data_IF_391116562577
#
_entry.id   IF_391116562577
#
_cell.length_a   1.000
_cell.length_b   1.000
_cell.length_c   1.000
_cell.angle_alpha   90.00
_cell.angle_beta   90.00
_cell.angle_gamma   90.00
#
_symmetry.space_group_name_H-M   'P 1'
#
loop_
_entity.id
_entity.type
_entity.pdbx_description
1 polymer ?
#
# COMPACT_ATOMS: atom_id res chain seq x y z
N UNK A 1 11.38 26.23 -17.21
CA UNK A 1 12.55 26.67 -16.39
C UNK A 1 12.54 25.90 -15.60
N UNK A 2 13.13 24.87 -15.46
CA UNK A 2 13.45 24.01 -14.37
C UNK A 2 13.42 23.91 -12.81
N UNK A 3 13.04 24.04 -11.89
CA UNK A 3 13.58 24.64 -10.65
C UNK A 3 12.87 23.35 -9.67
N UNK A 4 12.95 22.02 -9.78
CA UNK A 4 12.62 20.79 -8.29
C UNK A 4 13.83 19.94 -8.22
N UNK A 5 14.76 20.32 -8.17
CA UNK A 5 16.01 19.69 -7.31
C UNK A 5 16.93 20.57 -6.68
N UNK A 6 16.54 19.65 -5.34
CA UNK A 6 17.06 20.17 -4.01
C UNK A 6 16.16 20.23 -3.00
N UNK A 7 15.64 19.13 -2.10
CA UNK A 7 15.72 18.68 -0.82
C UNK A 7 15.92 17.65 -0.22
N UNK A 8 17.48 17.32 -0.35
CA UNK A 8 17.51 16.05 0.20
C UNK A 8 18.65 16.09 1.18
N UNK A 9 18.61 16.73 2.15
CA UNK A 9 19.49 16.53 2.99
C UNK A 9 18.95 16.24 4.79
N UNK A 10 19.38 15.06 5.48
CA UNK A 10 19.29 14.99 7.06
C UNK A 10 18.69 14.62 7.45
N UNK A 11 18.49 13.35 8.12
CA UNK A 11 18.43 12.68 9.20
C UNK A 11 18.76 11.71 9.47
N UNK A 12 20.29 11.37 10.17
CA UNK A 12 20.95 10.34 10.50
C UNK A 12 21.14 10.64 11.87
N UNK A 13 20.17 9.63 12.96
CA UNK A 13 20.81 8.89 14.27
C UNK A 13 20.73 9.56 15.33
N UNK A 14 20.17 9.32 16.46
CA UNK A 14 20.77 8.98 17.84
C UNK A 14 19.58 8.55 18.60
N UNK A 15 19.40 7.73 19.71
CA UNK A 15 20.30 6.86 20.29
C UNK A 15 19.30 6.35 21.33
N UNK A 16 19.64 4.52 21.96
CA UNK A 16 19.46 4.02 22.91
C UNK A 16 18.09 3.89 23.73
N UNK A 17 18.44 2.53 23.95
CA UNK A 17 17.48 1.74 24.97
C UNK A 17 17.32 1.77 26.71
N UNK A 18 16.59 1.96 27.03
CA UNK A 18 16.22 1.24 28.57
C UNK A 18 14.61 1.29 28.38
N UNK A 19 14.34 0.27 28.74
CA UNK A 19 14.48 -0.66 29.86
C UNK A 19 13.43 -0.93 30.78
N UNK A 20 12.10 -1.63 30.20
CA UNK A 20 11.25 -2.05 31.71
C UNK A 20 11.19 -3.85 31.58
N UNK A 21 11.51 -4.52 32.43
CA UNK A 21 11.58 -5.80 32.89
C UNK A 21 10.32 -5.61 34.02
N UNK A 22 9.99 -6.84 34.43
CA UNK A 22 9.74 -7.90 34.84
C UNK A 22 8.51 -8.67 34.96
N UNK A 23 8.67 -10.22 34.82
CA UNK A 23 7.69 -11.25 35.47
C UNK A 23 6.41 -11.61 35.43
N UNK A 24 5.78 -12.64 34.92
CA UNK A 24 5.41 -13.65 35.61
C UNK A 24 5.20 -15.24 34.96
N UNK A 25 5.50 -16.23 35.33
CA UNK A 25 5.33 -17.69 35.10
C UNK A 25 4.00 -18.22 35.18
N UNK A 26 3.88 -18.99 33.96
CA UNK A 26 3.81 -20.49 34.49
C UNK A 26 3.26 -21.52 33.09
N UNK A 27 3.86 -22.28 33.27
CA UNK A 27 3.75 -23.61 32.23
C UNK A 27 2.41 -24.60 32.04
N UNK A 28 1.92 -24.65 30.72
CA UNK A 28 1.99 -26.20 30.41
C UNK A 28 1.38 -26.90 29.50
N UNK A 29 2.08 -27.65 28.20
CA UNK A 29 1.63 -28.10 27.24
C UNK A 29 0.27 -28.27 26.87
N UNK A 30 -0.18 -28.29 25.50
CA UNK A 30 -1.33 -29.89 25.55
C UNK A 30 -0.94 -29.51 23.44
N UNK A 31 -0.43 -30.36 23.22
CA UNK A 31 0.04 -31.03 21.78
C UNK A 31 -1.38 -31.43 21.56
N UNK A 32 -1.92 -31.25 19.98
CA UNK A 32 -3.03 -31.78 19.19
C UNK A 32 -2.75 -31.61 18.09
N UNK A 33 -2.58 -32.46 17.02
CA UNK A 33 -1.88 -32.78 15.60
C UNK A 33 -3.68 -32.48 14.96
N UNK A 34 -4.12 -31.67 14.53
CA UNK A 34 -5.18 -32.10 13.00
C UNK A 34 -4.61 -31.32 11.88
N UNK A 35 -4.88 -32.26 11.09
CA UNK A 35 -4.51 -32.12 9.70
C UNK A 35 -5.61 -31.22 9.04
N UNK A 36 -5.26 -30.22 7.73
CA UNK A 36 -6.18 -30.09 6.44
C UNK A 36 -7.72 -29.91 6.87
N UNK A 37 -8.54 -28.51 7.03
CA UNK A 37 -9.70 -28.08 5.72
C UNK A 37 -9.01 -27.30 5.39
N UNK A 38 -8.62 -26.39 3.76
CA UNK A 38 -8.87 -25.92 3.02
C UNK A 38 -10.44 -25.13 3.30
N UNK A 39 -11.11 -24.01 4.15
CA UNK A 39 -11.99 -23.71 3.89
C UNK A 39 -12.01 -22.67 2.74
N UNK A 40 -12.09 -23.19 1.33
CA UNK A 40 -12.51 -22.41 0.04
C UNK A 40 -13.72 -22.31 0.30
N UNK A 41 -14.23 -21.00 1.38
CA UNK A 41 -16.01 -20.89 1.29
C UNK A 41 -16.41 -19.47 2.14
N UNK A 42 -15.26 -18.32 1.58
CA UNK A 42 -16.27 -17.22 1.59
C UNK A 42 -15.52 -16.01 0.15
N UNK A 43 -16.37 -17.10 -0.87
CA UNK A 43 -16.46 -16.30 -2.44
C UNK A 43 -17.72 -16.66 -3.00
N UNK A 44 -18.37 -15.64 -2.08
CA UNK A 44 -19.74 -15.26 -2.65
C UNK A 44 -20.18 -13.94 -1.52
N UNK A 45 -20.11 -12.70 -2.24
CA UNK A 45 -20.79 -11.51 -1.37
C UNK A 45 -20.01 -10.32 -0.83
N UNK A 46 -18.27 -11.17 -0.95
CA UNK A 46 -17.38 -9.75 -0.60
C UNK A 46 -16.66 -9.08 -1.81
N UNK A 47 -17.44 -9.06 -2.56
CA UNK A 47 -16.38 -8.47 -4.16
C UNK A 47 -16.53 -7.30 -3.82
N UNK A 48 -17.77 -6.34 -3.24
CA UNK A 48 -17.87 -4.89 -2.98
C UNK A 48 -16.77 -4.10 -2.00
N UNK A 49 -16.86 -5.05 -0.77
CA UNK A 49 -16.50 -4.06 0.27
C UNK A 49 -15.43 -4.53 0.22
N UNK A 50 -14.71 -5.39 -0.33
CA UNK A 50 -13.10 -5.91 -0.30
C UNK A 50 -12.36 -4.83 -1.26
N UNK A 51 -12.98 -4.67 -1.97
CA UNK A 51 -12.45 -3.85 -3.57
C UNK A 51 -12.23 -2.13 -3.07
N UNK A 52 -13.46 -1.69 -1.91
CA UNK A 52 -13.63 -0.50 -1.31
C UNK A 52 -12.29 -0.45 -0.36
N UNK A 53 -11.83 -1.77 0.41
CA UNK A 53 -10.75 -1.39 1.55
C UNK A 53 -9.49 -1.31 0.54
N UNK A 54 -8.88 -2.00 -0.35
CA UNK A 54 -8.18 -2.08 -1.00
C UNK A 54 -7.55 -0.68 -1.95
N UNK A 55 -8.79 -0.18 -1.87
CA UNK A 55 -9.05 1.24 -3.07
C UNK A 55 -8.00 1.91 -2.11
N UNK A 56 -9.05 1.83 -0.71
CA UNK A 56 -8.56 3.26 0.45
C UNK A 56 -7.38 3.30 0.67
N UNK A 57 -6.58 1.86 0.86
CA UNK A 57 -5.34 1.67 1.83
C UNK A 57 -4.62 2.07 1.10
N UNK A 58 -4.47 1.55 -0.66
CA UNK A 58 -4.01 2.26 -2.43
C UNK A 58 -3.78 3.59 -2.19
N UNK A 59 -4.74 4.37 -1.96
CA UNK A 59 -5.07 5.75 -1.98
C UNK A 59 -4.65 6.65 -0.86
N UNK A 60 -4.54 5.89 0.21
CA UNK A 60 -3.83 6.25 1.59
C UNK A 60 -2.57 6.57 1.50
N UNK A 61 -1.60 5.40 0.89
CA UNK A 61 -0.29 4.97 1.06
C UNK A 61 0.15 5.97 -0.18
N UNK A 62 -0.55 6.01 -1.49
CA UNK A 62 -0.23 6.88 -2.58
C UNK A 62 -0.06 8.55 -1.81
N UNK A 63 -1.03 8.82 -1.36
CA UNK A 63 -0.67 10.00 -1.06
C UNK A 63 0.46 10.06 0.18
N UNK A 64 0.53 9.91 0.74
CA UNK A 64 2.02 9.52 1.63
C UNK A 64 2.68 9.51 1.12
N UNK A 65 3.24 8.93 0.07
CA UNK A 65 4.41 8.45 -0.53
C UNK A 65 4.75 9.75 -1.55
N UNK A 66 3.32 10.17 -1.86
CA UNK A 66 3.61 11.73 -2.96
C UNK A 66 4.40 12.45 -2.07
N UNK A 67 4.32 12.81 -0.73
CA UNK A 67 5.12 13.52 0.07
C UNK A 67 4.54 15.03 0.26
N UNK A 68 3.34 14.87 -0.63
CA UNK A 68 2.73 16.58 -0.71
C UNK A 68 2.21 16.24 1.04
N UNK A 69 2.36 18.05 1.36
CA UNK A 69 1.60 18.03 2.81
C UNK A 69 0.88 19.71 2.72
N UNK A 70 0.96 20.13 1.40
CA UNK A 70 0.01 20.76 1.49
C UNK A 70 -1.86 20.63 1.02
N UNK A 71 -2.50 21.06 2.30
CA UNK A 71 -3.91 20.63 2.22
C UNK A 71 -4.75 20.99 0.95
N UNK A 72 -4.18 21.87 0.69
CA UNK A 72 -4.89 22.61 -0.51
C UNK A 72 -4.77 21.58 -2.01
N UNK A 73 -3.54 20.43 -2.48
CA UNK A 73 -3.19 19.81 -3.17
C UNK A 73 -3.79 18.68 -2.97
N UNK A 74 -4.10 17.98 -1.36
CA UNK A 74 -4.54 16.57 -0.59
C UNK A 74 -5.74 16.23 -1.56
N UNK A 75 -6.87 17.05 -2.18
CA UNK A 75 -8.31 16.47 -3.02
C UNK A 75 -7.64 15.79 -4.77
N UNK A 76 -6.88 17.21 -5.11
CA UNK A 76 -5.81 16.83 -6.37
C UNK A 76 -5.62 15.34 -6.08
N UNK A 77 -4.28 15.32 -5.24
CA UNK A 77 -3.37 13.90 -5.13
C UNK A 77 -4.57 12.75 -4.95
N UNK A 78 -5.45 12.92 -4.03
CA UNK A 78 -6.86 11.85 -4.01
C UNK A 78 -6.91 11.18 -5.28
N UNK A 79 -7.76 12.07 -6.11
CA UNK A 79 -8.26 12.11 -7.30
C UNK A 79 -7.53 11.28 -7.98
N UNK A 80 -6.07 11.88 -8.50
CA UNK A 80 -4.90 10.83 -9.04
C UNK A 80 -4.52 9.87 -8.93
N UNK A 81 -4.29 9.66 -7.51
CA UNK A 81 -4.29 7.84 -6.72
C UNK A 81 -5.38 6.99 -7.11
N UNK A 82 -7.09 7.20 -6.78
CA UNK A 82 -8.19 6.58 -7.29
C UNK A 82 -8.43 6.78 -8.82
N UNK A 83 -8.07 7.51 -9.58
CA UNK A 83 -7.63 7.33 -10.92
C UNK A 83 -6.31 6.07 -11.43
N UNK A 84 -5.38 6.29 -10.67
CA UNK A 84 -4.36 4.74 -10.76
C UNK A 84 -4.61 3.71 -10.16
N UNK A 85 -5.38 3.35 -9.30
CA UNK A 85 -5.87 2.42 -8.88
C UNK A 85 -6.72 1.84 -9.88
N UNK A 86 -7.93 2.54 -10.18
CA UNK A 86 -8.71 1.93 -11.17
C UNK A 86 -8.30 1.91 -12.00
N UNK A 87 -7.22 2.61 -12.95
CA UNK A 87 -6.45 2.15 -14.27
C UNK A 87 -5.97 0.97 -14.15
N UNK A 88 -4.90 0.42 -12.59
CA UNK A 88 -4.28 -0.54 -12.58
C UNK A 88 -5.47 -1.88 -12.46
N UNK A 89 -6.47 -1.62 -11.81
CA UNK A 89 -7.73 -2.91 -11.49
C UNK A 89 -7.90 -2.82 -12.89
N UNK A 90 -8.59 -2.28 -13.89
CA UNK A 90 -8.84 -2.61 -15.27
C UNK A 90 -7.57 -2.89 -16.04
N UNK A 91 -6.47 -2.33 -15.71
CA UNK A 91 -5.38 -3.32 -17.09
C UNK A 91 -5.12 -4.82 -16.61
N UNK A 92 -5.10 -4.84 -15.07
CA UNK A 92 -4.27 -5.79 -14.52
C UNK A 92 -5.27 -6.66 -13.64
N UNK A 93 -6.48 -6.45 -13.55
CA UNK A 93 -6.96 -6.89 -12.23
C UNK A 93 -6.74 -6.99 -10.99
N UNK A 94 -7.64 -7.10 -9.97
CA UNK A 94 -7.63 -6.90 -8.69
C UNK A 94 -6.71 -8.12 -8.07
N UNK A 95 -6.98 -9.54 -8.96
CA UNK A 95 -5.96 -10.70 -7.96
C UNK A 95 -4.46 -10.64 -8.52
N UNK A 96 -3.90 -9.43 -9.33
CA UNK A 96 -2.85 -9.31 -9.71
C UNK A 96 -2.32 -8.29 -9.18
N UNK A 97 -3.15 -7.04 -8.48
CA UNK A 97 -2.91 -6.59 -7.70
C UNK A 97 -2.85 -6.59 -6.24
N UNK A 98 -3.49 -7.41 -6.14
CA UNK A 98 -3.07 -8.09 -4.34
C UNK A 98 -2.06 -9.06 -3.98
N UNK A 99 -1.70 -9.88 -5.32
CA UNK A 99 -0.66 -10.58 -5.77
C UNK A 99 0.74 -9.68 -5.42
N UNK A 100 0.86 -8.72 -5.87
CA UNK A 100 1.75 -7.81 -6.09
C UNK A 100 2.24 -6.40 -5.15
N UNK A 101 1.12 -6.47 -4.58
CA UNK A 101 1.03 -5.76 -3.13
C UNK A 101 1.57 -6.70 -2.15
N UNK A 102 1.32 -7.86 -1.73
CA UNK A 102 1.68 -9.04 -1.16
C UNK A 102 2.97 -9.01 -0.94
N UNK A 103 3.32 -9.42 -2.60
CA UNK A 103 4.94 -9.42 -2.35
C UNK A 103 5.98 -8.40 -2.30
N UNK A 104 5.40 -6.83 -2.37
CA UNK A 104 5.95 -5.37 -2.34
C UNK A 104 6.46 -5.80 -0.72
N UNK A 105 4.85 -5.82 -0.07
CA UNK A 105 5.10 -5.66 1.52
C UNK A 105 6.18 -6.95 2.12
N UNK A 106 6.33 -8.38 1.74
CA UNK A 106 7.27 -9.04 1.61
C UNK A 106 8.65 -8.62 1.45
N UNK A 107 9.15 -7.86 0.52
CA UNK A 107 10.01 -8.02 -0.14
C UNK A 107 10.87 -6.47 0.44
N UNK A 108 9.73 -5.61 1.18
CA UNK A 108 9.92 -3.92 1.14
C UNK A 108 10.35 -3.40 -0.34
N UNK A 109 10.31 -3.68 -1.49
CA UNK A 109 10.43 -3.12 -2.87
C UNK A 109 9.40 -1.99 -2.54
N UNK A 110 9.71 -0.75 -2.93
CA UNK A 110 8.89 0.80 -2.85
C UNK A 110 8.84 0.72 -4.17
N UNK A 111 8.69 -0.34 -5.60
CA UNK A 111 8.86 0.22 -6.33
C UNK A 111 7.44 -1.31 -7.41
N UNK A 112 6.62 -0.58 -7.82
CA UNK A 112 5.86 -1.37 -9.02
C UNK A 112 6.12 -2.26 -9.73
N UNK A 113 5.86 -2.97 -10.24
CA UNK A 113 6.68 -4.10 -11.50
C UNK A 113 6.93 -3.13 -12.74
N UNK A 114 7.92 -3.14 -13.55
CA UNK A 114 7.74 -2.33 -14.44
C UNK A 114 7.18 -2.44 -15.69
N UNK A 115 6.54 -3.45 -15.80
CA UNK A 115 5.57 -3.96 -16.55
C UNK A 115 4.63 -3.43 -16.82
N UNK A 116 4.23 -2.49 -15.53
CA UNK A 116 2.81 -1.82 -15.18
C UNK A 116 3.13 -0.59 -15.61
N UNK A 117 3.90 -0.25 -16.05
CA UNK A 117 4.17 1.21 -16.70
C UNK A 117 3.23 2.33 -16.04
N UNK A 118 3.46 2.24 -14.78
CA UNK A 118 2.83 2.99 -13.43
C UNK A 118 2.69 4.38 -13.80
N UNK A 119 4.06 5.15 -14.63
CA UNK A 119 4.19 6.44 -14.86
C UNK A 119 3.45 7.39 -15.92
N UNK A 120 3.24 6.09 -16.62
CA UNK A 120 2.23 6.30 -18.15
C UNK A 120 0.87 6.43 -17.35
N UNK A 121 0.46 5.55 -16.31
CA UNK A 121 -0.89 5.36 -15.65
C UNK A 121 -1.09 6.61 -14.87
N UNK A 122 0.22 7.44 -14.35
CA UNK A 122 -0.60 8.59 -13.39
C UNK A 122 -0.30 9.70 -14.36
N UNK A 123 0.50 9.68 -15.81
CA UNK A 123 0.45 11.06 -16.26
C UNK A 123 -1.20 10.81 -17.34
N UNK A 124 -2.00 9.91 -17.68
CA UNK A 124 -2.84 10.19 -17.98
C UNK A 124 -4.36 10.32 -17.13
N UNK A 125 -3.87 9.83 -15.66
CA UNK A 125 -4.78 10.20 -14.66
C UNK A 125 -4.58 11.93 -14.29
N UNK A 126 -3.21 12.55 -14.32
CA UNK A 126 -2.95 13.55 -14.16
C UNK A 126 -3.70 14.48 -14.87
N UNK A 127 -3.64 14.27 -16.38
CA UNK A 127 -4.77 14.71 -17.44
C UNK A 127 -5.93 15.04 -17.54
N UNK A 128 -6.44 14.21 -17.17
CA UNK A 128 -8.16 13.92 -16.93
C UNK A 128 -8.49 14.47 -15.57
N UNK A 129 -8.00 15.06 -14.16
CA UNK A 129 -7.91 15.88 -13.39
C UNK A 129 -8.01 17.51 -13.54
N UNK A 130 -7.05 17.75 -14.71
CA UNK A 130 -6.40 18.87 -15.30
C UNK A 130 -7.48 19.13 -16.59
N UNK A 131 -8.14 18.41 -17.57
CA UNK A 131 -8.92 18.45 -17.89
C UNK A 131 -10.66 19.03 -18.03
#
# INVERSE_FOLDING_TARGET
MNKLTSVLIALVMATALAGCSDEKDSETAQTANVANTVQDSVISNKKDDSTSSFKKNFVSSCILGSGITDDALIPQITEVCGCTYDSIIKNYGITEFIRVDMEMRKNGSKSMPKEWNIDNIVEQCMTKVES
#
